data_IF_329009490915
#
_entry.id   IF_329009490915
#
_cell.length_a   1.000
_cell.length_b   1.000
_cell.length_c   1.000
_cell.angle_alpha   90.00
_cell.angle_beta   90.00
_cell.angle_gamma   90.00
#
_symmetry.space_group_name_H-M   'P 1'
#
loop_
_entity.id
_entity.type
_entity.pdbx_description
1 polymer ?
#
# COMPACT_ATOMS: atom_id res chain seq x y z
N UNK A 1 -16.32 -25.46 -21.30
CA UNK A 1 -16.56 -24.41 -20.17
C UNK A 1 -15.65 -22.91 -21.00
N UNK A 2 -16.23 -21.99 -21.27
CA UNK A 2 -15.25 -20.89 -21.85
C UNK A 2 -14.45 -20.34 -21.53
N UNK A 3 -13.20 -20.35 -21.19
CA UNK A 3 -12.17 -19.46 -21.00
C UNK A 3 -12.37 -18.32 -21.57
N UNK A 4 -13.60 -17.11 -20.82
CA UNK A 4 -13.38 -16.29 -21.56
C UNK A 4 -12.09 -15.46 -21.63
N UNK A 5 -11.68 -15.26 -22.87
CA UNK A 5 -10.01 -14.47 -23.04
C UNK A 5 -9.87 -12.82 -22.17
N UNK A 6 -10.17 -12.91 -21.27
CA UNK A 6 -9.65 -11.54 -20.46
C UNK A 6 -9.12 -10.52 -21.35
N UNK A 7 -7.89 -11.30 -21.76
CA UNK A 7 -7.21 -10.19 -22.51
C UNK A 7 -7.63 -9.46 -23.78
N UNK A 8 -8.32 -10.23 -24.67
CA UNK A 8 -9.31 -9.48 -25.85
C UNK A 8 -10.35 -8.69 -25.38
N UNK A 9 -10.53 -8.28 -23.74
CA UNK A 9 -11.52 -7.21 -23.38
C UNK A 9 -11.10 -6.38 -22.82
N UNK A 10 -11.51 -5.06 -23.69
CA UNK A 10 -10.82 -3.43 -22.84
C UNK A 10 -11.28 -3.02 -21.64
N UNK A 11 -10.46 -2.02 -21.17
CA UNK A 11 -10.61 -2.04 -19.82
C UNK A 11 -12.05 -1.69 -19.08
N UNK A 12 -12.96 -0.27 -19.80
CA UNK A 12 -14.38 -0.45 -19.72
C UNK A 12 -15.31 -1.68 -19.24
N UNK A 13 -15.19 -3.02 -20.49
CA UNK A 13 -15.55 -4.26 -20.79
C UNK A 13 -15.38 -4.94 -18.53
N UNK A 14 -14.09 -4.94 -18.74
CA UNK A 14 -13.81 -5.71 -17.53
C UNK A 14 -13.71 -4.94 -16.13
N UNK A 15 -14.14 -3.73 -16.30
CA UNK A 15 -15.30 -3.22 -15.03
C UNK A 15 -16.25 -3.30 -14.66
N UNK A 16 -16.95 -3.49 -16.10
CA UNK A 16 -18.42 -3.67 -16.26
C UNK A 16 -18.78 -5.38 -15.85
N UNK A 17 -17.59 -6.24 -16.25
CA UNK A 17 -17.90 -7.77 -15.72
C UNK A 17 -17.16 -7.80 -14.16
N UNK A 18 -16.56 -7.24 -14.04
CA UNK A 18 -16.16 -6.78 -12.28
C UNK A 18 -17.33 -6.53 -11.33
N UNK A 19 -18.49 -5.64 -11.86
CA UNK A 19 -19.44 -5.74 -11.25
C UNK A 19 -20.37 -6.56 -11.48
N UNK A 20 -20.58 -6.83 -12.39
CA UNK A 20 -21.57 -7.93 -12.84
C UNK A 20 -21.47 -9.36 -12.36
N UNK A 21 -20.04 -9.53 -11.88
CA UNK A 21 -19.84 -11.01 -11.29
C UNK A 21 -19.27 -10.58 -9.15
N UNK A 22 -19.48 -9.79 -9.22
CA UNK A 22 -19.58 -9.18 -7.68
C UNK A 22 -19.67 -10.29 -6.93
N UNK A 23 -19.04 -10.48 -5.73
CA UNK A 23 -19.65 -11.59 -4.91
C UNK A 23 -18.92 -13.19 -5.37
N UNK A 24 -18.45 -13.40 -6.61
CA UNK A 24 -18.23 -14.52 -6.99
C UNK A 24 -17.03 -14.69 -7.17
N UNK A 25 -16.68 -16.16 -6.95
CA UNK A 25 -15.18 -16.17 -7.30
C UNK A 25 -14.46 -16.15 -8.54
N UNK A 26 -15.21 -15.77 -9.64
CA UNK A 26 -14.73 -15.93 -10.80
C UNK A 26 -14.64 -14.14 -11.00
N UNK A 27 -14.63 -13.18 -10.30
CA UNK A 27 -13.96 -11.78 -10.50
C UNK A 27 -12.92 -11.71 -9.86
N UNK A 28 -12.03 -12.65 -9.16
CA UNK A 28 -10.78 -12.88 -9.23
C UNK A 28 -9.72 -12.71 -10.49
N UNK A 29 -10.38 -13.48 -11.12
CA UNK A 29 -9.42 -13.38 -12.87
C UNK A 29 -9.72 -12.04 -13.58
N UNK A 30 -10.93 -11.41 -13.48
CA UNK A 30 -11.08 -10.04 -13.74
C UNK A 30 -9.79 -8.94 -12.80
N UNK A 31 -9.62 -8.82 -11.31
CA UNK A 31 -8.88 -8.29 -10.63
C UNK A 31 -7.98 -8.74 -11.01
N UNK A 32 -6.82 -9.90 -10.91
CA UNK A 32 -5.62 -10.31 -12.03
C UNK A 32 -5.42 -8.93 -12.86
N UNK A 33 -6.58 -9.49 -14.09
CA UNK A 33 -5.85 -8.82 -15.32
C UNK A 33 -6.54 -7.17 -15.14
N UNK A 34 -6.52 -6.65 -14.53
CA UNK A 34 -7.22 -5.06 -14.06
C UNK A 34 -5.90 -4.77 -13.47
N UNK A 35 -4.94 -5.73 -12.14
CA UNK A 35 -4.06 -5.52 -11.66
C UNK A 35 -2.54 -5.07 -12.88
N UNK A 36 -2.38 -6.12 -13.89
CA UNK A 36 -1.91 -6.10 -14.68
C UNK A 36 -1.81 -4.59 -15.52
N UNK A 37 -2.83 -4.79 -16.39
CA UNK A 37 -2.74 -3.63 -17.06
C UNK A 37 -2.96 -2.05 -15.85
N UNK A 38 -3.33 -2.02 -14.57
CA UNK A 38 -2.77 -0.94 -14.46
C UNK A 38 -1.67 -0.15 -14.40
N UNK A 39 -1.26 1.04 -14.42
CA UNK A 39 -0.11 1.49 -14.79
C UNK A 39 0.53 1.25 -13.42
N UNK A 40 2.18 0.99 -13.34
CA UNK A 40 3.01 0.82 -11.79
C UNK A 40 2.51 2.04 -11.08
N UNK A 41 1.61 2.19 -9.73
CA UNK A 41 1.78 3.33 -9.13
C UNK A 41 2.54 3.41 -8.37
N UNK A 42 3.91 4.38 -8.47
CA UNK A 42 5.46 4.53 -7.53
C UNK A 42 4.63 5.74 -6.77
N UNK A 43 4.28 4.95 -5.18
CA UNK A 43 4.16 5.70 -4.41
C UNK A 43 5.60 6.81 -4.16
N UNK A 44 5.65 7.81 -4.88
CA UNK A 44 6.57 8.40 -4.22
C UNK A 44 6.20 9.04 -2.85
N UNK A 45 7.29 8.37 -1.96
CA UNK A 45 7.20 8.93 -0.63
C UNK A 45 7.57 10.46 -0.47
N UNK A 46 6.91 10.95 -0.46
CA UNK A 46 7.25 13.20 -0.44
C UNK A 46 8.07 13.14 0.55
N UNK A 47 8.25 12.60 1.85
CA UNK A 47 9.38 12.92 2.63
C UNK A 47 10.04 11.80 3.07
N UNK A 48 11.88 12.13 2.13
CA UNK A 48 12.61 10.88 2.71
C UNK A 48 12.77 10.38 3.90
N UNK A 49 12.73 11.75 4.78
CA UNK A 49 12.95 11.09 6.14
C UNK A 49 12.36 11.10 7.30
N UNK A 50 10.48 10.37 6.49
CA UNK A 50 9.19 9.87 6.83
C UNK A 50 9.82 8.98 8.57
N UNK A 51 10.55 8.11 8.28
CA UNK A 51 10.32 6.67 8.85
C UNK A 51 11.59 7.35 10.12
N UNK A 52 12.45 8.31 10.22
CA UNK A 52 12.83 9.11 11.31
C UNK A 52 12.02 9.90 11.89
N UNK A 53 11.04 9.88 11.40
CA UNK A 53 10.44 11.47 12.26
C UNK A 53 9.02 10.75 12.62
N UNK A 54 8.99 9.40 12.10
CA UNK A 54 7.98 8.59 12.61
C UNK A 54 8.19 8.05 14.21
N UNK A 55 9.85 7.69 14.03
CA UNK A 55 10.25 6.56 15.22
C UNK A 55 10.67 8.07 16.19
N UNK A 56 11.30 8.74 15.95
CA UNK A 56 10.95 10.43 16.94
C UNK A 56 10.41 10.12 17.53
N UNK A 57 8.94 10.72 16.70
CA UNK A 57 7.31 10.89 17.31
C UNK A 57 6.90 10.28 18.36
N UNK A 58 7.64 8.59 17.84
CA UNK A 58 6.85 7.29 19.04
C UNK A 58 7.64 7.46 19.87
N UNK A 59 8.99 7.57 19.52
CA UNK A 59 10.27 7.35 21.22
C UNK A 59 10.00 8.56 21.61
N UNK A 60 8.97 9.80 21.50
CA UNK A 60 9.00 11.26 22.44
C UNK A 60 7.12 10.45 23.03
N UNK A 61 6.39 10.18 22.07
CA UNK A 61 4.59 9.70 22.71
C UNK A 61 5.11 9.07 23.92
N UNK A 62 6.36 7.74 23.72
CA UNK A 62 6.39 6.63 24.86
C UNK A 62 6.96 6.66 25.88
N UNK A 63 7.75 8.35 25.80
CA UNK A 63 8.16 8.91 26.68
C UNK A 63 9.54 8.29 27.13
N UNK A 64 9.95 7.39 26.05
CA UNK A 64 11.47 7.13 25.80
C UNK A 64 12.34 8.31 25.20
N UNK A 65 11.90 9.54 25.43
CA UNK A 65 12.94 10.39 25.26
C UNK A 65 14.77 10.30 26.05
N UNK A 66 15.37 10.14 25.82
CA UNK A 66 17.09 9.36 26.35
C UNK A 66 17.30 9.81 27.61
N UNK A 67 16.85 9.98 28.66
CA UNK A 67 17.80 9.52 29.90
C UNK A 67 19.48 10.22 29.55
N UNK A 68 19.86 10.69 28.64
CA UNK A 68 21.16 10.85 28.29
C UNK A 68 21.51 12.49 28.51
N UNK A 69 21.56 12.60 29.71
CA UNK A 69 22.64 13.99 30.29
C UNK A 69 22.43 14.14 31.65
N UNK A 70 22.63 13.03 32.64
CA UNK A 70 22.73 13.29 33.82
C UNK A 70 24.11 12.53 34.65
N UNK A 71 25.22 12.55 33.99
CA UNK A 71 26.89 11.85 34.40
C UNK A 71 27.72 13.00 33.75
N UNK A 72 28.59 14.26 34.58
CA UNK A 72 29.18 14.23 35.31
C UNK A 72 29.22 15.57 35.80
N UNK A 73 28.74 16.10 37.33
CA UNK A 73 29.24 17.26 37.93
C UNK A 73 29.47 16.36 39.29
N UNK A 74 30.61 16.00 39.51
CA UNK A 74 31.68 16.09 40.72
C UNK A 74 33.02 16.24 41.27
N UNK A 75 33.25 17.16 41.91
CA UNK A 75 34.25 17.28 42.12
C UNK A 75 35.42 18.30 41.09
#
# INVERSE_FOLDING_TARGET
MAHSNLTSLDKQQLTTLRWELKGTPAVHAIYQELKTRSPEVTVKISDPDWENKADKALKQALGIAQCLRKERSVA
#
